data_IF_450667962358
#
_entry.id   IF_450667962358
#
_cell.length_a   1.000
_cell.length_b   1.000
_cell.length_c   1.000
_cell.angle_alpha   90.00
_cell.angle_beta   90.00
_cell.angle_gamma   90.00
#
_symmetry.space_group_name_H-M   'P 1'
#
loop_
_entity.id
_entity.type
_entity.pdbx_description
1 polymer ?
#
# COMPACT_ATOMS: atom_id res chain seq x y z
N UNK A 1 -15.20 3.44 22.18
CA UNK A 1 -14.81 4.38 23.52
C UNK A 1 -13.41 4.42 23.40
N UNK A 2 -12.91 5.07 22.99
CA UNK A 2 -11.18 5.13 22.81
C UNK A 2 -10.71 5.27 24.20
N UNK A 3 -10.19 4.36 24.62
CA UNK A 3 -9.53 4.69 26.38
C UNK A 3 -8.89 5.90 26.28
N UNK A 4 -7.91 6.42 27.33
CA UNK A 4 -7.08 7.13 27.52
C UNK A 4 -5.79 6.65 27.23
N UNK A 5 -5.15 5.43 26.59
CA UNK A 5 -4.44 5.02 25.89
C UNK A 5 -3.94 5.19 24.81
N UNK A 6 -5.25 5.40 23.96
CA UNK A 6 -5.14 5.98 22.00
C UNK A 6 -4.50 7.36 22.15
N UNK A 7 -4.05 8.08 23.40
CA UNK A 7 -4.18 9.14 22.76
C UNK A 7 -2.44 9.54 23.22
N UNK A 8 -1.70 8.35 24.16
CA UNK A 8 -0.67 8.31 24.22
C UNK A 8 0.44 7.57 23.25
N UNK A 9 -0.04 6.67 23.09
CA UNK A 9 0.81 5.81 21.92
C UNK A 9 1.33 6.66 20.47
N UNK A 10 0.32 7.46 20.09
CA UNK A 10 0.40 8.09 18.92
C UNK A 10 1.30 9.28 19.29
N UNK A 11 1.36 10.22 20.36
CA UNK A 11 2.43 11.19 20.71
C UNK A 11 3.00 10.84 20.96
N UNK A 12 3.65 9.54 22.11
CA UNK A 12 5.24 9.03 21.89
C UNK A 12 5.60 8.48 20.72
N UNK A 13 5.20 7.86 19.92
CA UNK A 13 5.49 7.43 18.41
C UNK A 13 5.78 8.77 17.89
N UNK A 14 5.28 10.24 17.76
CA UNK A 14 5.26 11.22 16.94
C UNK A 14 6.89 11.97 17.57
N UNK A 15 7.10 11.93 19.15
CA UNK A 15 7.92 12.80 19.67
C UNK A 15 9.72 11.75 19.30
N UNK A 16 9.43 10.79 18.59
CA UNK A 16 10.65 9.67 18.27
C UNK A 16 11.29 10.56 16.71
N UNK A 17 12.56 10.30 16.92
CA UNK A 17 13.52 10.79 15.75
C UNK A 17 12.69 10.11 14.60
N UNK A 18 13.08 10.92 13.39
CA UNK A 18 12.42 10.39 12.27
C UNK A 18 12.35 9.00 11.75
N UNK A 19 13.70 8.69 11.58
CA UNK A 19 14.39 7.31 11.50
C UNK A 19 14.02 6.23 12.50
N UNK A 20 13.53 6.64 13.84
CA UNK A 20 13.09 5.74 14.33
C UNK A 20 11.57 5.46 14.02
N UNK A 21 10.72 6.87 14.04
CA UNK A 21 9.65 6.44 13.43
C UNK A 21 9.62 6.01 12.41
N UNK A 22 10.01 5.78 11.62
CA UNK A 22 10.37 5.19 10.11
C UNK A 22 10.46 3.62 10.29
N UNK A 23 10.62 3.01 10.93
CA UNK A 23 11.29 2.06 11.61
C UNK A 23 10.14 1.42 12.43
N UNK A 24 9.73 2.09 13.60
CA UNK A 24 8.33 1.74 14.39
C UNK A 24 7.40 1.64 13.13
N UNK A 25 6.99 2.84 12.28
CA UNK A 25 6.07 2.43 11.10
C UNK A 25 5.94 1.23 10.34
N UNK A 26 7.47 0.59 9.87
CA UNK A 26 7.74 -0.50 8.87
C UNK A 26 7.35 -1.66 9.70
N UNK A 27 7.73 -1.69 11.23
CA UNK A 27 7.82 -3.34 12.47
C UNK A 27 5.67 -3.17 12.57
N UNK A 28 5.36 -2.04 12.45
CA UNK A 28 3.99 -2.11 12.70
C UNK A 28 2.92 -2.41 11.22
N UNK A 29 3.13 -2.20 10.48
CA UNK A 29 2.95 -2.84 9.09
C UNK A 29 3.37 -4.27 9.05
N UNK A 30 4.57 -4.35 9.27
CA UNK A 30 5.10 -6.33 9.56
C UNK A 30 3.98 -6.98 10.11
N UNK A 31 3.51 -6.28 11.57
CA UNK A 31 3.12 -6.51 12.37
C UNK A 31 1.37 -7.17 11.72
N UNK A 32 0.92 -6.33 11.03
CA UNK A 32 -0.47 -6.20 10.14
C UNK A 32 -0.43 -7.48 9.57
N UNK A 33 0.53 -7.91 8.71
CA UNK A 33 0.56 -8.83 7.85
C UNK A 33 0.45 -10.65 8.04
N UNK A 34 -0.10 -10.59 9.59
CA UNK A 34 -1.06 -11.91 9.47
C UNK A 34 -1.91 -12.08 8.63
N UNK A 35 -1.95 -13.23 7.78
CA UNK A 35 -2.22 -14.11 6.81
C UNK A 35 -1.90 -13.39 5.32
N UNK A 36 -0.95 -13.35 5.10
CA UNK A 36 -0.40 -13.58 3.80
C UNK A 36 -1.30 -15.07 3.23
N UNK A 37 -1.89 -14.46 2.25
CA UNK A 37 -2.54 -15.37 1.38
C UNK A 37 -1.17 -16.09 0.88
N UNK A 38 -1.77 -17.09 1.23
CA UNK A 38 -0.56 -18.36 0.21
C UNK A 38 -0.17 -18.53 -1.68
N UNK A 39 -1.61 -17.69 -2.04
CA UNK A 39 -1.32 -18.24 -3.61
C UNK A 39 -1.79 -16.15 -3.64
N UNK A 40 -1.09 -15.11 -3.18
CA UNK A 40 -1.29 -13.97 -3.83
C UNK A 40 -0.04 -14.07 -4.63
N UNK A 41 1.27 -14.52 -4.14
CA UNK A 41 2.40 -14.56 -4.64
C UNK A 41 2.47 -15.40 -6.39
N UNK A 42 1.45 -16.48 -6.47
CA UNK A 42 1.29 -16.98 -7.89
C UNK A 42 0.09 -16.35 -8.63
N UNK A 43 -0.86 -15.80 -7.74
CA UNK A 43 -1.88 -15.17 -8.51
C UNK A 43 -1.61 -13.81 -9.28
N UNK A 44 -0.28 -13.23 -8.36
CA UNK A 44 -0.20 -11.83 -8.91
C UNK A 44 1.00 -12.08 -10.09
N UNK A 45 1.83 -13.04 -9.91
CA UNK A 45 2.60 -13.50 -11.21
C UNK A 45 1.88 -14.29 -12.48
N UNK A 46 0.55 -14.88 -12.32
CA UNK A 46 -0.52 -15.12 -13.23
C UNK A 46 -1.11 -13.79 -14.04
N UNK A 47 -1.27 -12.71 -13.28
CA UNK A 47 -1.94 -11.53 -13.18
C UNK A 47 -0.90 -10.55 -14.09
N UNK A 48 0.20 -10.68 -14.20
CA UNK A 48 1.31 -10.13 -14.61
C UNK A 48 2.02 -10.61 -16.40
N UNK A 49 1.39 -11.94 -16.11
CA UNK A 49 1.45 -12.83 -17.63
C UNK A 49 0.91 -12.44 -18.51
N UNK A 50 -0.41 -12.64 -17.60
CA UNK A 50 -1.88 -12.03 -18.16
C UNK A 50 -1.56 -10.54 -19.16
N UNK A 51 -1.02 -9.68 -18.16
CA UNK A 51 -1.27 -8.23 -18.42
C UNK A 51 0.01 -8.34 -19.64
N UNK A 52 1.41 -8.91 -19.73
CA UNK A 52 2.14 -8.82 -20.59
C UNK A 52 1.93 -8.99 -22.02
N UNK A 53 1.09 -10.23 -21.93
CA UNK A 53 0.33 -11.39 -23.32
C UNK A 53 -0.77 -10.16 -23.78
N UNK A 54 -1.35 -9.42 -23.24
CA UNK A 54 -2.17 -8.67 -23.27
C UNK A 54 -1.77 -7.32 -23.94
N UNK A 55 -0.44 -7.05 -23.63
CA UNK A 55 0.09 -5.40 -24.01
C UNK A 55 0.99 -5.67 -25.70
N UNK A 56 1.62 -7.27 -25.57
CA UNK A 56 1.91 -8.11 -26.60
C UNK A 56 1.22 -8.42 -28.04
N UNK A 57 -0.14 -8.52 -27.68
CA UNK A 57 -0.99 -8.78 -28.41
C UNK A 57 -2.06 -7.18 -28.96
N UNK A 58 -1.77 -6.03 -28.60
CA UNK A 58 -1.88 -4.49 -28.77
C UNK A 58 -3.95 -4.94 -28.44
N UNK A 59 -4.21 -5.76 -27.69
CA UNK A 59 -5.68 -5.60 -26.50
C UNK A 59 -5.70 -5.11 -25.30
N UNK A 60 -4.33 -5.01 -24.99
CA UNK A 60 -4.12 -3.94 -23.32
C UNK A 60 -4.93 -2.14 -23.67
N UNK A 61 -5.75 -1.80 -22.76
CA UNK A 61 -6.06 -0.98 -23.14
C UNK A 61 -5.06 0.34 -21.91
N UNK A 62 -4.41 1.46 -22.33
CA UNK A 62 -3.66 2.02 -21.73
C UNK A 62 -4.35 3.44 -21.85
N UNK A 63 -3.53 3.69 -20.11
CA UNK A 63 -4.39 5.45 -19.96
C UNK A 63 -3.21 5.95 -19.89
N UNK A 64 -2.69 7.20 -20.11
CA UNK A 64 -1.98 8.44 -19.62
C UNK A 64 -1.90 8.29 -17.64
N UNK A 65 -0.45 8.47 -17.47
CA UNK A 65 0.21 8.08 -16.16
C UNK A 65 -0.39 9.30 -15.26
N UNK A 66 -0.03 10.40 -16.03
CA UNK A 66 -0.73 11.88 -15.48
C UNK A 66 -2.55 12.01 -14.91
N UNK A 67 -2.91 11.30 -15.83
CA UNK A 67 -4.16 11.27 -15.76
C UNK A 67 -4.75 10.31 -14.82
N UNK A 68 -4.31 8.71 -14.42
CA UNK A 68 -3.96 7.78 -13.60
C UNK A 68 -4.08 8.71 -12.52
N UNK A 69 -3.08 9.46 -11.96
CA UNK A 69 -2.20 10.12 -10.82
C UNK A 69 -3.25 10.89 -10.44
N UNK A 70 -3.56 11.51 -11.05
CA UNK A 70 -4.95 13.12 -10.76
C UNK A 70 -5.51 12.87 -10.22
N UNK A 71 -6.39 11.07 -11.26
CA UNK A 71 -7.83 10.78 -10.11
C UNK A 71 -7.22 9.77 -8.98
N UNK A 72 -6.37 9.70 -8.28
CA UNK A 72 -5.99 9.23 -7.39
C UNK A 72 -5.46 10.11 -6.25
N UNK A 73 -4.91 10.99 -6.64
CA UNK A 73 -4.65 12.35 -5.38
C UNK A 73 -6.13 12.54 -4.94
N UNK A 74 -7.16 12.82 -6.27
CA UNK A 74 -8.38 13.62 -5.53
C UNK A 74 -9.10 12.65 -5.07
N UNK A 75 -8.96 11.42 -5.20
CA UNK A 75 -9.76 10.11 -4.44
C UNK A 75 -9.17 10.16 -2.69
N UNK A 76 -7.95 10.11 -2.90
CA UNK A 76 -7.06 9.90 -0.99
C UNK A 76 -7.07 11.39 -0.68
N UNK A 77 -7.56 12.71 -0.92
CA UNK A 77 -7.36 13.58 -0.62
C UNK A 77 -8.51 13.80 0.12
N UNK A 78 -9.57 13.37 0.40
CA UNK A 78 -10.73 12.88 1.42
C UNK A 78 -10.37 12.05 2.71
#
# INVERSE_FOLDING_TARGET
MASADDIDVFTEALALPADERARLARELLASLSDGEDPDAASSWLDEIERRVQEVRDGTAKFEDWESVRARLESRWRK
#
